data_IF_220227622811
#
_entry.id   IF_220227622811
#
_cell.length_a   1.000
_cell.length_b   1.000
_cell.length_c   1.000
_cell.angle_alpha   90.00
_cell.angle_beta   90.00
_cell.angle_gamma   90.00
#
_symmetry.space_group_name_H-M   'P 1'
#
loop_
_entity.id
_entity.type
_entity.pdbx_description
1 polymer ?
#
# COMPACT_ATOMS: atom_id res chain seq x y z
N UNK A 1 25.89 34.10 -19.45
CA UNK A 1 25.27 32.77 -18.52
C UNK A 1 26.15 31.95 -18.56
N UNK A 2 27.18 31.14 -17.68
CA UNK A 2 27.81 30.43 -17.48
C UNK A 2 26.83 29.26 -17.48
N UNK A 3 27.05 28.21 -18.42
CA UNK A 3 26.59 26.73 -18.48
C UNK A 3 27.22 25.99 -17.13
N UNK A 4 25.70 25.46 -15.98
CA UNK A 4 26.28 24.17 -15.38
C UNK A 4 26.85 22.89 -15.83
N UNK A 5 28.27 22.81 -15.26
CA UNK A 5 28.75 21.50 -15.69
C UNK A 5 27.47 20.26 -15.09
N UNK A 6 27.33 18.90 -16.00
CA UNK A 6 26.86 17.83 -15.50
C UNK A 6 27.76 17.13 -15.43
N UNK A 7 28.08 17.32 -13.73
CA UNK A 7 29.14 16.38 -12.87
C UNK A 7 28.20 14.95 -12.53
N UNK A 8 28.64 14.45 -13.24
CA UNK A 8 28.33 12.33 -12.99
C UNK A 8 27.97 12.66 -11.42
N UNK A 9 26.74 12.30 -10.29
CA UNK A 9 26.81 12.10 -9.09
C UNK A 9 27.45 10.89 -9.07
N UNK A 10 28.22 10.44 -8.65
CA UNK A 10 28.74 9.63 -8.12
C UNK A 10 27.17 8.30 -7.63
N UNK A 11 26.82 7.12 -8.18
CA UNK A 11 26.10 6.26 -8.24
C UNK A 11 26.95 5.25 -7.04
N UNK A 12 26.39 5.46 -5.60
CA UNK A 12 27.11 5.11 -4.57
C UNK A 12 26.86 3.64 -4.54
N UNK A 13 27.75 3.22 -5.34
CA UNK A 13 27.21 1.33 -4.96
C UNK A 13 27.81 1.03 -3.58
N UNK A 14 26.40 0.41 -2.98
CA UNK A 14 26.17 0.12 -1.65
C UNK A 14 27.29 -1.56 -2.32
N UNK A 15 27.73 -1.71 -0.62
CA UNK A 15 28.31 -3.56 -0.90
C UNK A 15 27.04 -4.11 -0.92
N UNK A 16 27.45 -5.03 -1.89
CA UNK A 16 26.38 -6.18 -2.30
C UNK A 16 26.05 -7.39 -1.47
N UNK A 17 26.87 -7.07 -0.04
CA UNK A 17 26.19 -7.58 1.27
C UNK A 17 25.29 -7.82 2.05
N UNK A 18 24.47 -6.38 1.70
CA UNK A 18 23.47 -5.50 2.68
C UNK A 18 21.56 -6.08 2.08
N UNK A 19 21.34 -6.38 2.80
CA UNK A 19 19.85 -7.56 2.52
C UNK A 19 18.89 -6.20 2.43
N UNK A 20 18.59 -5.39 1.48
CA UNK A 20 17.77 -3.92 1.15
C UNK A 20 16.24 -4.19 1.05
N UNK A 21 15.70 -4.43 2.27
CA UNK A 21 14.10 -4.87 3.19
C UNK A 21 14.42 -3.01 3.95
N UNK A 22 12.66 -2.66 3.17
CA UNK A 22 12.31 -1.57 3.87
C UNK A 22 10.87 -1.70 4.18
N UNK A 23 10.28 -1.44 5.39
CA UNK A 23 11.34 -1.13 6.63
C UNK A 23 12.54 -2.07 6.92
N UNK A 24 13.27 -1.52 7.37
CA UNK A 24 14.72 -2.53 7.85
C UNK A 24 14.22 -3.67 9.12
N UNK A 25 14.31 -4.86 8.44
CA UNK A 25 13.93 -5.88 9.80
C UNK A 25 14.39 -5.95 10.71
N UNK A 26 13.33 -6.30 11.74
CA UNK A 26 14.49 -6.91 13.24
C UNK A 26 15.79 -7.44 13.37
N UNK A 27 15.81 -8.47 12.33
CA UNK A 27 16.82 -9.53 12.33
C UNK A 27 17.08 -9.84 11.40
N UNK A 28 17.91 -9.64 10.27
CA UNK A 28 18.65 -10.28 9.17
C UNK A 28 19.99 -11.02 9.00
N UNK A 29 19.92 -12.21 8.40
CA UNK A 29 21.14 -12.62 8.29
C UNK A 29 21.34 -13.29 7.05
N UNK A 30 22.12 -12.67 6.41
CA UNK A 30 22.65 -12.71 4.75
C UNK A 30 23.46 -14.48 4.55
N UNK A 31 23.45 -15.05 3.59
CA UNK A 31 24.24 -16.18 3.55
C UNK A 31 24.75 -15.82 2.39
N UNK A 32 25.58 -16.62 1.24
CA UNK A 32 26.12 -17.07 -0.06
C UNK A 32 24.87 -17.97 -0.74
N UNK A 33 24.91 -17.30 -2.38
CA UNK A 33 24.00 -18.17 -3.16
C UNK A 33 22.91 -17.62 -2.93
N UNK A 34 21.57 -17.99 -4.23
CA UNK A 34 20.46 -17.02 -4.45
C UNK A 34 19.93 -18.71 -4.63
N UNK A 35 17.96 -18.17 -4.23
CA UNK A 35 17.38 -19.41 -4.90
C UNK A 35 16.53 -18.81 -6.04
N UNK A 36 16.18 -19.22 -6.89
CA UNK A 36 15.64 -18.96 -8.30
C UNK A 36 14.00 -19.79 -7.99
N UNK A 37 13.18 -18.56 -8.08
CA UNK A 37 11.77 -18.89 -7.91
C UNK A 37 11.30 -18.91 -9.95
N UNK A 38 11.32 -20.02 -9.97
CA UNK A 38 10.29 -20.30 -11.81
C UNK A 38 9.26 -20.89 -11.62
N UNK A 39 8.36 -21.18 -13.12
CA UNK A 39 7.05 -22.04 -13.36
C UNK A 39 7.15 -23.16 -12.52
N UNK A 40 8.24 -23.55 -12.56
CA UNK A 40 8.31 -25.19 -11.55
C UNK A 40 8.19 -25.04 -10.43
N UNK A 41 8.74 -23.78 -10.19
CA UNK A 41 8.33 -23.86 -8.19
C UNK A 41 6.81 -24.10 -7.93
N UNK A 42 6.75 -24.78 -6.40
CA UNK A 42 6.09 -25.23 -6.29
C UNK A 42 5.26 -24.06 -5.42
N UNK A 43 4.56 -23.65 -5.11
CA UNK A 43 3.97 -22.42 -3.66
C UNK A 43 2.67 -23.28 -3.36
N UNK A 44 3.00 -24.07 -1.79
CA UNK A 44 2.22 -24.69 -0.86
C UNK A 44 1.52 -23.50 0.47
N UNK A 45 0.63 -24.00 0.51
CA UNK A 45 0.32 -23.15 1.94
C UNK A 45 -0.96 -23.67 2.52
N UNK A 46 -0.73 -24.10 3.99
CA UNK A 46 -1.08 -24.73 4.88
C UNK A 46 -2.81 -24.67 5.49
N UNK A 47 -3.31 -23.43 5.14
CA UNK A 47 -4.64 -23.16 5.31
C UNK A 47 -5.14 -22.15 4.66
N UNK A 48 -6.38 -21.88 5.16
CA UNK A 48 -7.03 -20.64 4.14
C UNK A 48 -6.55 -19.56 4.07
N UNK A 49 -5.41 -18.65 5.84
CA UNK A 49 -5.14 -18.05 5.79
C UNK A 49 -3.58 -17.80 5.05
N UNK A 50 -2.91 -18.55 4.98
CA UNK A 50 -2.04 -18.75 4.07
C UNK A 50 -2.46 -18.83 2.47
N UNK A 51 -3.55 -19.60 2.47
CA UNK A 51 -4.25 -19.40 0.85
C UNK A 51 -4.16 -17.90 0.42
N UNK A 52 -4.65 -17.20 0.67
CA UNK A 52 -4.66 -15.47 0.63
C UNK A 52 -3.38 -15.10 0.31
N UNK A 53 -2.33 -15.34 1.40
CA UNK A 53 -1.45 -14.92 1.54
C UNK A 53 -0.56 -15.51 -0.12
N UNK A 54 -0.40 -16.86 -0.25
CA UNK A 54 0.28 -16.98 -1.66
C UNK A 54 -0.80 -16.65 -2.90
N UNK A 55 -2.17 -16.37 -2.78
CA UNK A 55 -2.93 -16.04 -3.85
C UNK A 55 -1.92 -14.28 -4.58
N UNK A 56 -1.79 -13.51 -2.91
CA UNK A 56 -1.41 -11.93 -3.47
C UNK A 56 -0.22 -12.55 -3.91
N UNK A 57 1.01 -13.26 -3.56
CA UNK A 57 2.01 -13.54 -4.02
C UNK A 57 1.98 -14.49 -5.61
N UNK A 58 1.23 -14.87 -6.01
CA UNK A 58 0.98 -15.32 -7.35
C UNK A 58 0.78 -14.07 -8.20
N UNK A 59 -0.15 -13.38 -7.81
CA UNK A 59 -0.72 -12.42 -8.21
C UNK A 59 0.36 -11.14 -8.63
N UNK A 60 1.63 -11.20 -8.06
CA UNK A 60 2.54 -9.81 -7.84
C UNK A 60 3.30 -10.82 -8.93
N UNK A 61 3.71 -11.62 -8.44
CA UNK A 61 4.81 -12.76 -9.36
C UNK A 61 4.54 -12.62 -10.92
N UNK A 62 2.99 -12.85 -10.83
CA UNK A 62 2.30 -12.88 -12.37
C UNK A 62 2.58 -11.77 -12.89
N UNK A 63 2.53 -10.60 -12.26
CA UNK A 63 2.38 -9.12 -12.92
C UNK A 63 3.85 -8.64 -13.11
N UNK A 64 4.73 -9.22 -12.50
CA UNK A 64 5.98 -8.40 -12.11
C UNK A 64 6.97 -9.19 -13.34
N UNK A 65 7.00 -10.88 -13.01
CA UNK A 65 7.50 -11.83 -13.43
C UNK A 65 7.46 -12.38 -14.52
N UNK A 66 5.67 -12.66 -15.12
CA UNK A 66 5.29 -13.72 -15.86
C UNK A 66 5.64 -14.78 -15.32
N UNK A 67 5.68 -15.32 -13.87
CA UNK A 67 6.01 -16.46 -13.28
C UNK A 67 4.22 -17.09 -12.57
N UNK A 68 3.45 -17.91 -12.96
CA UNK A 68 2.32 -18.40 -12.29
C UNK A 68 2.69 -19.47 -11.79
N UNK A 69 2.15 -19.27 -10.57
CA UNK A 69 2.88 -21.32 -9.52
C UNK A 69 1.64 -21.73 -9.11
N UNK A 70 0.32 -21.33 -8.91
CA UNK A 70 -0.58 -21.62 -9.19
C UNK A 70 -0.39 -22.57 -7.05
N UNK A 71 -1.32 -21.49 -6.30
CA UNK A 71 -1.43 -22.33 -4.71
C UNK A 71 -1.78 -23.78 -4.51
N UNK A 72 -1.49 -24.36 -3.81
CA UNK A 72 -1.68 -25.74 -3.34
C UNK A 72 -1.68 -26.05 -2.26
N UNK A 73 -2.47 -27.19 -1.41
CA UNK A 73 -2.64 -27.53 -0.10
C UNK A 73 -1.03 -28.56 0.38
N UNK A 74 -0.67 -28.99 -0.85
CA UNK A 74 -0.22 -30.09 -0.58
C UNK A 74 0.96 -30.23 -1.85
N UNK A 75 2.41 -30.10 -1.96
CA UNK A 75 3.33 -30.75 -3.06
C UNK A 75 4.45 -31.07 -2.41
N UNK A 76 4.47 -32.42 -3.01
CA UNK A 76 6.07 -32.93 -3.29
C UNK A 76 7.23 -32.76 -4.23
N UNK A 77 7.37 -31.72 -4.40
CA UNK A 77 8.18 -30.83 -5.41
C UNK A 77 9.97 -30.58 -4.87
N UNK A 78 10.99 -30.66 -5.58
CA UNK A 78 12.34 -29.67 -5.67
C UNK A 78 11.48 -28.12 -5.22
N UNK A 79 12.57 -27.44 -4.67
CA UNK A 79 11.85 -25.49 -5.01
C UNK A 79 10.85 -25.23 -4.25
N UNK A 80 10.30 -25.38 -3.40
CA UNK A 80 9.23 -25.23 -2.86
C UNK A 80 9.08 -23.68 -1.66
N UNK A 81 8.05 -22.99 -2.00
CA UNK A 81 7.68 -22.16 -1.08
C UNK A 81 6.40 -21.98 -0.11
N UNK A 82 6.66 -22.51 0.81
CA UNK A 82 5.90 -23.01 1.84
C UNK A 82 5.57 -21.57 2.79
N UNK A 83 4.18 -21.07 2.76
CA UNK A 83 3.34 -20.84 3.87
C UNK A 83 3.04 -21.00 5.16
N UNK A 84 3.08 -20.86 5.88
CA UNK A 84 2.23 -21.75 7.21
C UNK A 84 1.93 -20.88 7.76
N UNK A 85 0.82 -21.06 8.52
CA UNK A 85 0.53 -20.35 10.05
C UNK A 85 0.54 -21.08 11.18
N UNK A 86 0.97 -20.09 12.53
CA UNK A 86 1.92 -20.29 14.05
C UNK A 86 0.13 -19.25 15.06
N UNK A 87 -0.05 -20.00 15.68
CA UNK A 87 -0.64 -19.23 16.59
C UNK A 87 -0.55 -17.96 17.00
N UNK A 88 -1.50 -16.96 16.98
CA UNK A 88 -1.38 -15.61 17.68
C UNK A 88 -0.62 -15.65 18.98
N UNK A 89 0.17 -14.95 19.29
CA UNK A 89 1.15 -14.51 20.53
C UNK A 89 0.13 -13.14 21.41
N UNK A 90 -0.05 -13.81 22.58
CA UNK A 90 -1.32 -12.41 23.43
C UNK A 90 -0.35 -11.20 23.30
N UNK A 91 0.84 -10.70 23.14
CA UNK A 91 1.73 -9.87 23.00
C UNK A 91 1.81 -8.26 22.19
N UNK A 92 0.93 -9.08 21.24
CA UNK A 92 0.67 -7.82 19.80
C UNK A 92 1.84 -8.33 19.04
N UNK A 93 2.38 -9.75 18.56
CA UNK A 93 2.98 -10.42 17.69
C UNK A 93 1.94 -11.03 16.65
N UNK A 94 1.09 -10.46 16.12
CA UNK A 94 -0.10 -10.91 15.38
C UNK A 94 0.28 -10.44 13.75
N UNK A 95 1.17 -9.48 13.66
CA UNK A 95 1.98 -9.11 12.27
C UNK A 95 3.07 -9.99 12.01
N UNK A 96 3.90 -10.59 12.97
CA UNK A 96 4.59 -11.16 12.97
C UNK A 96 5.37 -12.37 11.98
N UNK A 97 6.64 -12.42 11.59
CA UNK A 97 6.77 -13.54 10.64
C UNK A 97 8.28 -13.75 10.79
N UNK A 98 8.47 -15.17 10.25
CA UNK A 98 10.25 -15.74 10.09
C UNK A 98 9.83 -16.43 8.33
N UNK A 99 10.58 -15.50 7.70
CA UNK A 99 10.86 -15.66 6.09
C UNK A 99 12.35 -16.47 6.03
N UNK A 100 12.16 -17.51 5.66
CA UNK A 100 13.83 -18.42 5.58
C UNK A 100 13.86 -18.71 4.00
N UNK A 101 14.96 -17.89 3.54
CA UNK A 101 15.31 -18.59 2.12
C UNK A 101 16.20 -19.65 2.24
N UNK A 102 16.42 -21.10 1.48
CA UNK A 102 17.45 -21.64 1.57
C UNK A 102 17.69 -21.66 -0.46
N UNK A 103 18.73 -22.73 -0.54
CA UNK A 103 18.91 -23.17 -1.77
C UNK A 103 18.17 -23.86 -2.36
N UNK A 104 17.11 -24.63 -1.34
CA UNK A 104 15.70 -25.59 -1.85
C UNK A 104 14.61 -25.09 -1.46
N UNK A 105 14.52 -23.48 -1.05
CA UNK A 105 12.93 -23.35 -0.83
C UNK A 105 12.76 -22.16 -0.12
N UNK A 106 11.86 -21.48 -0.05
CA UNK A 106 11.51 -20.84 0.83
C UNK A 106 10.73 -20.68 1.69
N UNK A 107 10.45 -20.63 2.96
CA UNK A 107 9.66 -20.45 4.08
C UNK A 107 8.73 -19.23 4.70
N UNK A 108 7.72 -19.39 4.93
CA UNK A 108 7.22 -18.22 5.91
C UNK A 108 6.14 -18.30 6.89
N UNK A 109 6.89 -18.83 7.94
CA UNK A 109 5.92 -18.97 8.88
C UNK A 109 5.81 -17.69 9.84
N UNK A 110 4.50 -17.58 9.90
CA UNK A 110 3.94 -16.38 10.83
C UNK A 110 2.32 -16.48 11.37
N UNK A 111 2.11 -15.19 12.12
CA UNK A 111 0.31 -14.94 12.56
C UNK A 111 -0.08 -14.93 11.30
N UNK A 112 -1.44 -14.79 10.93
CA UNK A 112 -2.44 -14.54 9.84
C UNK A 112 -1.94 -13.10 9.08
N UNK A 113 -1.67 -11.92 10.01
CA UNK A 113 -1.56 -10.68 9.35
C UNK A 113 -0.01 -10.74 9.12
N UNK A 114 1.15 -11.67 9.62
CA UNK A 114 2.47 -11.36 9.52
C UNK A 114 2.92 -12.41 8.45
N UNK A 115 1.91 -13.11 7.76
CA UNK A 115 1.94 -13.81 6.41
C UNK A 115 1.69 -12.75 5.40
N UNK A 116 1.16 -11.90 5.26
CA UNK A 116 0.78 -10.95 4.55
C UNK A 116 2.73 -9.61 4.41
N UNK A 117 2.74 -9.76 5.76
CA UNK A 117 3.91 -8.80 5.79
C UNK A 117 5.60 -9.39 5.19
N UNK A 118 5.67 -10.62 5.93
CA UNK A 118 6.30 -12.01 4.90
C UNK A 118 6.07 -11.93 3.61
N UNK A 119 4.92 -12.14 2.93
CA UNK A 119 5.30 -11.83 1.53
C UNK A 119 5.42 -10.47 1.16
N UNK A 120 4.84 -9.12 1.67
CA UNK A 120 5.77 -8.19 1.20
C UNK A 120 7.38 -7.92 1.23
N UNK A 121 7.99 -8.64 2.65
CA UNK A 121 9.19 -8.74 2.23
C UNK A 121 10.25 -9.25 1.28
N UNK A 122 9.31 -10.73 1.40
CA UNK A 122 10.09 -11.86 -0.41
C UNK A 122 9.45 -10.85 -1.32
N UNK A 123 9.00 -10.05 -1.56
CA UNK A 123 8.32 -9.11 -2.98
C UNK A 123 9.24 -8.05 -2.99
N UNK A 124 9.73 -7.39 -1.97
CA UNK A 124 11.11 -6.82 -2.25
C UNK A 124 12.54 -7.28 -2.44
N UNK A 125 12.63 -8.52 -1.44
CA UNK A 125 13.91 -9.34 -2.19
C UNK A 125 14.51 -9.83 -3.41
N UNK A 126 13.19 -10.08 -4.45
CA UNK A 126 12.84 -9.91 -6.04
C UNK A 126 13.17 -8.50 -6.10
N UNK A 127 14.22 -8.85 -7.27
CA UNK A 127 14.79 -7.90 -8.03
C UNK A 127 13.70 -7.22 -9.07
N UNK A 128 13.47 -6.37 -9.18
CA UNK A 128 12.30 -5.47 -10.14
C UNK A 128 12.93 -6.01 -11.62
N UNK A 129 12.49 -7.55 -12.73
CA UNK A 129 12.55 -7.48 -13.34
C UNK A 129 11.14 -8.24 -14.36
N UNK A 130 11.42 -8.14 -15.72
CA UNK A 130 10.36 -9.17 -16.32
C UNK A 130 10.98 -10.14 -16.78
N UNK A 131 11.33 -11.40 -15.97
CA UNK A 131 11.89 -12.01 -16.15
C UNK A 131 11.25 -13.65 -15.88
N UNK A 132 10.95 -14.38 -16.80
CA UNK A 132 10.06 -16.07 -16.40
C UNK A 132 11.01 -16.66 -14.71
N UNK A 133 11.89 -15.96 -14.66
CA UNK A 133 12.72 -15.98 -13.23
C UNK A 133 13.14 -15.39 -12.25
N UNK A 134 12.95 -15.58 -10.98
CA UNK A 134 13.38 -14.17 -10.00
C UNK A 134 14.37 -15.04 -9.03
N UNK A 135 15.36 -14.17 -9.05
CA UNK A 135 16.47 -14.43 -7.51
C UNK A 135 16.13 -14.40 -6.87
N UNK A 136 16.40 -14.62 -5.61
CA UNK A 136 16.00 -14.33 -4.34
C UNK A 136 17.35 -14.75 -3.41
N UNK A 137 17.99 -14.35 -2.56
CA UNK A 137 18.88 -14.53 -1.63
C UNK A 137 18.62 -15.14 -0.59
N UNK A 138 20.18 -16.30 -0.39
CA UNK A 138 19.79 -16.80 0.91
C UNK A 138 20.10 -16.04 2.13
N UNK A 139 18.48 -16.13 2.74
CA UNK A 139 18.83 -15.44 4.11
C UNK A 139 17.63 -16.00 4.93
N UNK A 140 17.56 -15.44 6.24
CA UNK A 140 16.94 -15.26 7.71
C UNK A 140 16.77 -14.32 8.08
N UNK A 141 15.28 -13.95 8.20
CA UNK A 141 14.80 -12.79 8.49
C UNK A 141 13.78 -13.29 9.96
N UNK A 142 13.67 -12.66 10.48
CA UNK A 142 12.80 -12.63 11.97
C UNK A 142 12.12 -11.36 11.44
N UNK A 143 10.73 -11.06 11.84
CA UNK A 143 10.69 -9.59 12.08
C UNK A 143 8.78 -9.26 13.00
N UNK A 144 8.88 -8.30 13.33
CA UNK A 144 7.62 -7.99 13.90
C UNK A 144 7.77 -6.18 14.01
N UNK A 145 6.39 -5.67 14.15
CA UNK A 145 6.23 -4.29 14.01
C UNK A 145 6.55 -3.71 15.64
N UNK A 146 6.99 -2.89 15.43
CA UNK A 146 7.19 -1.54 16.93
C UNK A 146 6.52 -1.01 17.16
N UNK A 147 4.99 -0.39 15.90
CA UNK A 147 4.10 -0.03 16.33
C UNK A 147 3.25 -0.58 16.12
N UNK A 148 2.08 -0.59 16.82
CA UNK A 148 0.74 -1.18 16.07
C UNK A 148 -0.23 -0.53 15.29
N UNK A 149 0.08 0.69 15.52
CA UNK A 149 -0.49 1.82 14.67
C UNK A 149 0.64 2.56 13.80
N UNK A 150 0.29 2.38 12.52
CA UNK A 150 1.25 2.87 11.18
C UNK A 150 0.51 3.33 9.95
N UNK A 151 0.02 4.63 10.41
CA UNK A 151 -0.65 5.21 9.65
C UNK A 151 -0.32 5.90 8.42
N UNK A 152 -0.75 6.11 7.10
CA UNK A 152 -0.48 7.42 6.11
C UNK A 152 -1.80 7.90 5.95
N UNK A 153 -1.52 9.30 5.48
CA UNK A 153 -2.57 10.27 5.32
C UNK A 153 -2.77 10.68 3.91
N UNK A 154 -4.68 10.87 3.94
CA UNK A 154 -4.20 11.15 1.62
C UNK A 154 -5.08 12.31 2.18
N UNK A 155 -5.06 13.83 1.54
CA UNK A 155 -6.47 14.54 1.44
C UNK A 155 -6.45 14.50 -0.06
N UNK A 156 -7.80 14.02 -0.37
CA UNK A 156 -9.02 14.44 -1.01
C UNK A 156 -9.41 15.18 -1.54
N UNK A 157 -9.90 16.13 -0.25
CA UNK A 157 -10.73 16.96 -0.27
C UNK A 157 -9.79 18.17 -0.80
N UNK A 158 -8.71 18.68 -1.07
CA UNK A 158 -8.00 19.66 -1.56
C UNK A 158 -7.92 19.74 -3.31
N UNK A 159 -7.95 18.14 -3.72
CA UNK A 159 -7.81 17.64 -4.90
C UNK A 159 -8.10 16.29 -4.93
N UNK A 160 -9.24 16.02 -5.67
CA UNK A 160 -10.07 14.56 -5.81
C UNK A 160 -8.59 13.94 -6.59
N UNK A 161 -8.74 12.51 -6.27
CA UNK A 161 -7.67 11.61 -6.31
C UNK A 161 -8.73 10.71 -7.26
N UNK A 162 -8.49 9.81 -8.35
CA UNK A 162 -9.78 8.40 -8.76
C UNK A 162 -9.13 7.39 -8.28
N UNK A 163 -10.51 6.67 -7.73
CA UNK A 163 -10.43 5.25 -7.46
C UNK A 163 -9.46 4.55 -7.53
N UNK A 164 -8.60 4.41 -8.40
CA UNK A 164 -7.23 3.55 -9.28
C UNK A 164 -6.51 4.13 -8.80
N UNK A 165 -6.12 5.43 -8.13
CA UNK A 165 -4.84 6.12 -7.77
C UNK A 165 -5.09 5.76 -6.31
N UNK A 166 -6.30 5.83 -5.29
CA UNK A 166 -6.35 5.35 -4.32
C UNK A 166 -6.35 4.02 -4.14
N UNK A 167 -6.71 3.21 -4.77
CA UNK A 167 -6.15 1.81 -4.71
C UNK A 167 -4.77 1.28 -4.69
N UNK A 168 -3.90 2.67 -6.05
CA UNK A 168 -2.66 2.42 -6.25
C UNK A 168 -1.82 2.56 -4.58
N UNK A 169 -2.25 4.03 -4.44
CA UNK A 169 -1.88 4.11 -2.62
C UNK A 169 -1.83 3.31 -1.77
N UNK A 170 -2.80 2.44 -1.63
CA UNK A 170 -3.12 1.25 -0.82
C UNK A 170 -2.00 0.61 -0.45
N UNK A 171 -2.69 0.04 -2.37
CA UNK A 171 -0.97 -0.75 -2.09
C UNK A 171 0.23 -0.63 -1.94
N UNK A 172 0.33 0.71 -2.51
CA UNK A 172 2.25 1.44 -1.95
C UNK A 172 2.21 1.49 -0.36
N UNK A 173 1.28 1.70 0.24
CA UNK A 173 1.65 1.99 1.64
C UNK A 173 1.46 0.43 2.43
N UNK A 174 0.80 -0.59 1.72
CA UNK A 174 1.00 -2.05 2.18
C UNK A 174 2.06 -2.33 1.79
N UNK A 175 2.72 -2.54 0.94
CA UNK A 175 4.14 -2.64 0.27
C UNK A 175 5.13 -2.60 1.62
N UNK A 176 5.01 -1.67 2.13
CA UNK A 176 5.66 -0.81 3.01
C UNK A 176 5.56 -1.09 4.78
N UNK A 177 4.41 -1.69 4.87
CA UNK A 177 4.06 -2.21 6.05
C UNK A 177 3.08 -1.63 7.08
N UNK A 178 2.26 -0.39 6.26
CA UNK A 178 1.88 1.07 6.77
C UNK A 178 0.31 -0.32 6.95
N UNK A 179 -0.37 0.30 8.18
CA UNK A 179 -1.74 -0.71 7.97
C UNK A 179 -2.76 0.22 8.89
N UNK A 180 -2.40 1.36 8.64
CA UNK A 180 -3.94 2.67 8.76
C UNK A 180 -3.90 3.13 7.72
N UNK A 181 -5.14 3.50 6.91
CA UNK A 181 -5.42 4.75 5.38
C UNK A 181 -6.13 5.77 6.23
N UNK A 182 -5.50 7.15 6.83
CA UNK A 182 -6.65 7.99 7.01
C UNK A 182 -6.56 9.03 5.74
N UNK A 183 -8.17 8.75 5.52
CA UNK A 183 -8.64 9.56 4.11
C UNK A 183 -9.71 10.42 4.62
N UNK A 184 -8.68 11.69 4.13
CA UNK A 184 -9.60 12.88 4.22
C UNK A 184 -10.18 13.39 3.26
N UNK A 185 -11.55 13.17 3.43
CA UNK A 185 -12.87 13.15 2.50
C UNK A 185 -13.31 14.84 2.58
N UNK A 186 -13.20 15.61 3.32
CA UNK A 186 -14.16 16.68 3.81
C UNK A 186 -13.05 17.76 3.94
N UNK A 187 -13.14 19.37 3.50
CA UNK A 187 -12.54 20.33 3.95
C UNK A 187 -13.06 21.49 3.03
N UNK A 188 -12.46 22.41 3.11
CA UNK A 188 -13.22 23.90 2.97
C UNK A 188 -13.76 23.65 1.07
N UNK A 189 -12.45 23.22 0.76
CA UNK A 189 -12.59 22.72 -0.84
C UNK A 189 -13.57 21.60 -1.40
N UNK A 190 -14.18 21.23 -0.64
CA UNK A 190 -14.23 20.09 -1.24
C UNK A 190 -15.00 19.01 0.02
N UNK A 191 -16.44 18.69 -0.55
CA UNK A 191 -16.80 17.23 -0.13
C UNK A 191 -16.56 15.87 -0.87
N UNK A 192 -16.06 14.80 -0.61
CA UNK A 192 -16.21 13.95 -1.44
C UNK A 192 -16.75 12.62 -1.10
N UNK A 193 -17.40 12.14 -0.14
CA UNK A 193 -18.23 11.36 0.14
C UNK A 193 -19.28 11.06 -0.15
N UNK A 194 -20.19 10.21 -0.91
CA UNK A 194 -21.33 10.43 -1.64
C UNK A 194 -21.91 10.10 0.13
N UNK A 195 -23.12 10.60 0.47
CA UNK A 195 -24.17 10.84 1.70
C UNK A 195 -25.59 10.53 1.12
N UNK A 196 -26.32 9.62 0.92
CA UNK A 196 -27.27 9.54 0.21
C UNK A 196 -28.77 10.03 1.14
N UNK A 197 -28.66 10.17 2.07
CA UNK A 197 -29.67 11.18 2.93
C UNK A 197 -29.35 12.94 2.12
N UNK A 198 -28.30 12.99 2.23
CA UNK A 198 -27.75 14.57 1.60
C UNK A 198 -26.69 15.08 0.76
N UNK A 199 -28.06 14.65 -0.58
CA UNK A 199 -27.37 14.67 -1.87
C UNK A 199 -26.55 15.81 -2.51
N UNK A 200 -26.86 16.98 -1.98
CA UNK A 200 -26.35 18.26 -2.31
C UNK A 200 -24.73 18.31 -1.91
N UNK A 201 -24.50 17.22 -0.70
CA UNK A 201 -23.30 17.44 0.01
C UNK A 201 -22.26 17.09 -1.42
N UNK A 202 -22.45 15.97 -2.19
CA UNK A 202 -21.76 16.16 -3.53
C UNK A 202 -22.02 16.62 -5.21
N UNK A 203 -23.28 17.21 -4.87
CA UNK A 203 -23.76 17.63 -6.44
C UNK A 203 -23.57 19.29 -6.18
N UNK A 204 -23.15 20.09 -4.96
CA UNK A 204 -22.43 21.01 -5.29
C UNK A 204 -21.30 21.36 -4.49
N UNK A 205 -21.04 20.20 -2.99
CA UNK A 205 -19.61 20.68 -2.68
C UNK A 205 -18.45 19.57 -2.80
N UNK A 206 -18.76 19.06 -4.16
CA UNK A 206 -17.70 18.41 -4.32
C UNK A 206 -17.13 19.35 -5.72
N UNK A 207 -17.87 19.65 -6.00
CA UNK A 207 -17.32 20.95 -7.27
C UNK A 207 -16.91 22.35 -6.92
N UNK A 208 -15.47 22.98 -7.19
CA UNK A 208 -15.36 23.90 -7.15
C UNK A 208 -15.29 24.64 -8.83
N UNK A 209 -15.27 26.39 -9.23
CA UNK A 209 -14.85 26.85 -9.98
C UNK A 209 -13.46 26.83 -10.34
N UNK A 210 -12.74 27.22 -9.29
CA UNK A 210 -11.44 26.94 -9.71
C UNK A 210 -10.48 26.88 -8.37
N UNK A 211 -9.33 27.18 -8.23
CA UNK A 211 -8.26 27.03 -6.97
C UNK A 211 -7.57 28.25 -7.16
N UNK A 212 -7.30 28.72 -5.54
CA UNK A 212 -6.69 30.34 -5.11
C UNK A 212 -5.07 29.80 -5.67
N UNK A 213 -4.65 30.88 -6.29
CA UNK A 213 -3.31 31.20 -6.44
C UNK A 213 -2.41 31.80 -5.36
N UNK A 214 -1.69 31.84 -5.07
CA UNK A 214 -0.86 32.42 -3.64
C UNK A 214 -1.67 32.90 -2.74
N UNK A 215 -1.14 34.29 -2.15
CA UNK A 215 -1.71 34.73 -1.02
C UNK A 215 -3.54 35.42 -1.17
N UNK A 216 -4.07 35.21 -1.09
CA UNK A 216 -5.37 35.46 -1.02
C UNK A 216 -6.08 36.13 0.13
N UNK A 217 -4.71 36.84 0.75
CA UNK A 217 -5.36 37.84 2.22
C UNK A 217 -5.55 39.06 1.61
N UNK A 218 -6.69 39.74 2.47
CA UNK A 218 -6.84 40.81 2.35
C UNK A 218 -5.61 41.63 2.93
N UNK A 219 -5.51 42.83 2.13
CA UNK A 219 -6.18 43.72 0.61
C UNK A 219 -6.38 43.08 -0.29
N UNK A 220 -5.71 42.00 -0.54
CA UNK A 220 -5.57 41.13 -2.04
C UNK A 220 -6.76 40.99 -2.62
N UNK A 221 -7.27 40.92 -4.21
CA UNK A 221 -7.87 40.68 -4.83
C UNK A 221 -7.75 39.32 -4.45
N UNK A 222 -8.88 38.35 -4.63
CA UNK A 222 -8.96 37.21 -5.09
C UNK A 222 -8.20 36.77 -6.31
N UNK A 223 -7.14 35.63 -6.70
CA UNK A 223 -6.75 35.57 -7.62
C UNK A 223 -7.20 33.90 -7.89
N UNK A 224 -7.88 33.30 -8.52
CA UNK A 224 -7.77 31.55 -8.87
C UNK A 224 -6.97 31.52 -10.22
N UNK A 225 -6.63 30.01 -10.86
CA UNK A 225 -6.25 29.28 -11.69
C UNK A 225 -7.67 29.36 -12.80
N UNK A 226 -8.74 29.56 -13.03
CA UNK A 226 -9.49 29.98 -13.96
C UNK A 226 -9.76 27.87 -14.23
N UNK A 227 -8.97 26.58 -13.64
CA UNK A 227 -9.32 25.39 -13.67
C UNK A 227 -10.67 24.66 -12.99
N UNK A 228 -11.71 24.26 -13.18
CA UNK A 228 -12.77 23.67 -12.73
C UNK A 228 -12.05 22.33 -12.03
N UNK A 229 -12.34 22.32 -10.87
CA UNK A 229 -12.28 20.87 -10.11
C UNK A 229 -14.11 19.79 -10.10
N UNK A 230 -14.04 19.06 -10.14
CA UNK A 230 -14.80 18.07 -9.21
C UNK A 230 -14.42 17.04 -9.47
N UNK A 231 -15.42 15.87 -8.21
CA UNK A 231 -15.38 14.76 -8.29
C UNK A 231 -15.72 14.28 -6.82
N UNK A 232 -16.16 13.24 -6.62
CA UNK A 232 -16.52 12.23 -5.45
C UNK A 232 -16.42 10.93 -5.49
N UNK A 233 -16.32 10.08 -4.47
CA UNK A 233 -16.52 8.95 -4.14
C UNK A 233 -18.02 8.31 -4.11
N UNK A 234 -18.95 7.74 -5.01
CA UNK A 234 -20.39 6.84 -4.87
C UNK A 234 -19.44 5.64 -3.74
N UNK A 235 -21.13 5.62 -2.72
CA UNK A 235 -21.15 4.56 -2.04
C UNK A 235 -20.60 3.36 -2.55
N UNK A 236 -20.52 3.26 -4.24
CA UNK A 236 -20.06 1.79 -4.66
C UNK A 236 -18.42 2.02 -4.55
N UNK A 237 -17.95 2.95 -4.99
CA UNK A 237 -16.37 3.26 -4.66
C UNK A 237 -16.35 3.11 -3.41
N UNK A 238 -16.43 3.31 -2.37
CA UNK A 238 -16.00 2.98 -0.96
C UNK A 238 -16.27 2.19 -0.43
N UNK A 239 -17.20 1.16 -1.07
CA UNK A 239 -17.03 -0.33 -0.50
C UNK A 239 -16.12 -0.83 -1.22
N UNK A 240 -15.94 -0.88 -2.09
CA UNK A 240 -14.93 -1.57 -3.17
C UNK A 240 -13.17 -0.82 -2.48
N UNK A 241 -13.17 0.32 -2.48
CA UNK A 241 -11.67 0.98 -1.69
C UNK A 241 -11.79 0.18 -0.55
N UNK A 242 -12.70 -0.52 0.39
CA UNK A 242 -12.44 -0.65 1.76
C UNK A 242 -12.41 -2.20 2.03
N UNK A 243 -13.00 -2.92 0.98
CA UNK A 243 -12.88 -4.52 0.17
C UNK A 243 -11.08 -4.42 0.06
N UNK A 244 -11.26 -3.50 -0.96
CA UNK A 244 -9.55 -3.75 -1.37
C UNK A 244 -8.69 -3.14 -0.01
N UNK A 245 -8.46 -2.50 0.67
CA UNK A 245 -8.11 -2.40 1.76
C UNK A 245 -7.83 -3.09 2.61
N UNK A 246 -8.91 -3.69 2.96
CA UNK A 246 -9.06 -5.06 3.82
C UNK A 246 -8.50 -6.15 2.91
N UNK A 247 -7.97 -6.87 1.73
CA UNK A 247 -7.57 -7.76 1.56
C UNK A 247 -6.06 -6.85 1.27
N UNK A 248 -5.41 -6.17 1.91
CA UNK A 248 -4.05 -5.47 1.73
C UNK A 248 -3.92 -5.47 3.06
N UNK A 249 -4.45 -5.64 4.32
CA UNK A 249 -4.29 -5.64 5.42
C UNK A 249 -4.09 -4.17 5.81
N UNK A 250 -4.92 -3.23 5.17
CA UNK A 250 -4.89 -1.79 5.54
C UNK A 250 -6.52 -1.51 6.40
N UNK A 251 -6.28 -0.65 6.83
CA UNK A 251 -7.90 -0.44 8.02
C UNK A 251 -7.97 1.34 7.73
N UNK A 252 -8.95 1.58 6.80
CA UNK A 252 -9.59 2.81 6.36
C UNK A 252 -9.93 3.32 7.68
N UNK A 253 -9.39 4.85 7.59
CA UNK A 253 -9.78 6.07 8.92
C UNK A 253 -10.01 6.90 7.95
N UNK A 254 -11.67 7.03 8.22
CA UNK A 254 -12.46 7.93 6.97
C UNK A 254 -12.43 9.68 8.21
N UNK A 255 -12.18 10.44 7.76
CA UNK A 255 -12.18 12.15 8.15
C UNK A 255 -13.10 12.72 7.58
N UNK A 256 -13.71 12.88 7.99
CA UNK A 256 -15.29 14.57 8.33
C UNK A 256 -14.88 15.24 8.99
N UNK A 257 -13.79 16.55 8.91
CA UNK A 257 -13.96 17.65 9.62
C UNK A 257 -15.05 18.19 9.75
N UNK A 258 -15.06 18.96 10.97
CA UNK A 258 -16.49 19.71 11.58
C UNK A 258 -15.65 20.99 12.68
N UNK A 259 -16.12 21.77 11.72
CA UNK A 259 -16.34 23.02 12.91
C UNK A 259 -14.68 24.51 12.14
N UNK A 260 -13.50 24.00 11.73
CA UNK A 260 -12.90 25.34 11.02
C UNK A 260 -12.32 25.77 9.89
N UNK A 261 -12.58 24.51 9.06
CA UNK A 261 -12.17 24.39 7.63
C UNK A 261 -13.88 24.12 6.99
N UNK A 262 -14.77 24.35 7.18
CA UNK A 262 -16.48 24.09 6.77
C UNK A 262 -16.77 25.37 5.76
N UNK A 263 -16.18 25.87 4.99
CA UNK A 263 -16.58 26.94 4.05
C UNK A 263 -17.99 25.77 2.87
N UNK A 264 -17.16 25.06 2.36
CA UNK A 264 -17.94 23.62 1.92
C UNK A 264 -19.36 23.65 2.49
N UNK A 265 -19.49 22.86 3.50
CA UNK A 265 -20.46 22.64 4.06
C UNK A 265 -21.52 23.84 4.42
N UNK A 266 -21.06 25.10 5.14
CA UNK A 266 -21.78 26.11 5.33
C UNK A 266 -22.49 27.01 4.00
N UNK A 267 -21.47 26.28 2.95
CA UNK A 267 -22.51 26.92 1.56
C UNK A 267 -23.64 26.17 1.28
N UNK A 268 -23.66 24.66 1.71
CA UNK A 268 -24.54 24.14 1.38
C UNK A 268 -25.81 24.64 2.29
N UNK A 269 -25.65 24.75 3.89
CA UNK A 269 -26.96 24.74 4.56
C UNK A 269 -27.52 26.50 4.24
N UNK A 270 -26.53 27.07 3.92
CA UNK A 270 -27.41 28.95 3.20
C UNK A 270 -28.77 28.29 1.98
N UNK A 271 -28.27 27.25 1.11
CA UNK A 271 -29.56 26.87 0.36
C UNK A 271 -30.75 26.25 1.05
N UNK A 272 -31.87 27.18 1.68
CA UNK A 272 -32.96 26.83 2.41
C UNK A 272 -33.70 25.23 1.89
N UNK A 273 -33.08 23.92 3.17
CA UNK A 273 -33.91 22.60 2.48
C UNK A 273 -34.95 22.54 2.45
#
# INVERSE_FOLDING_TARGET
>A
MQACSTGDVPVVQLPSTDVRVIPKPISVKRFEGSFTISGETKLVASDNSAMRAAALLNDELTMSHQIALQPEESAEAPGTILLTTRPSEPTGADESYDLKVTYDGITINATEKGLFHGVQTLLQLIEPDRQQTAEVPVVEISDSPRFKYRGMHLDTARHFMPVDFVKKYIRLIARYKFNYFHWHLTDDQGWRIEINKYPALTQKGSKRRETAVGKNYQPRPYIGNGVEHEGFYSQKDIRDIVAYAAAHNVTIIPEIDVRATHHSSCRISRVRL
#
